data_IF_771972539317
#
_entry.id   IF_771972539317
#
_cell.length_a   1.000
_cell.length_b   1.000
_cell.length_c   1.000
_cell.angle_alpha   90.00
_cell.angle_beta   90.00
_cell.angle_gamma   90.00
#
_symmetry.space_group_name_H-M   'P 1'
#
loop_
_entity.id
_entity.type
_entity.pdbx_description
1 polymer ?
#
# COMPACT_ATOMS: atom_id res chain seq x y z
N UNK A 1 -22.42 9.14 -37.37
CA UNK A 1 -22.67 7.57 -36.73
C UNK A 1 -21.73 8.18 -35.41
N UNK A 2 -21.24 9.41 -34.81
CA UNK A 2 -20.47 9.34 -33.68
C UNK A 2 -21.74 9.78 -32.18
N UNK A 3 -22.47 10.16 -32.47
CA UNK A 3 -23.84 10.26 -31.80
C UNK A 3 -24.83 9.31 -30.96
N UNK A 4 -24.63 8.62 -31.65
CA UNK A 4 -25.84 7.25 -31.22
C UNK A 4 -24.88 6.16 -30.42
N UNK A 5 -23.92 6.32 -30.65
CA UNK A 5 -22.89 5.41 -29.28
C UNK A 5 -22.75 5.74 -27.88
N UNK A 6 -22.46 7.21 -28.48
CA UNK A 6 -22.38 8.41 -26.72
C UNK A 6 -23.69 8.46 -26.08
N UNK A 7 -25.02 8.31 -27.11
CA UNK A 7 -26.09 8.02 -26.11
C UNK A 7 -26.48 6.73 -25.43
N UNK A 8 -26.28 5.50 -26.30
CA UNK A 8 -26.03 4.32 -25.77
C UNK A 8 -25.24 3.82 -24.72
N UNK A 9 -24.28 5.00 -24.20
CA UNK A 9 -23.27 4.71 -23.34
C UNK A 9 -24.11 4.71 -22.09
N UNK A 10 -24.59 6.49 -22.66
CA UNK A 10 -25.23 7.43 -21.27
C UNK A 10 -26.71 6.46 -20.86
N UNK A 11 -26.99 6.06 -21.76
CA UNK A 11 -28.39 5.28 -20.98
C UNK A 11 -27.63 4.00 -20.13
N UNK A 12 -27.05 3.17 -20.79
CA UNK A 12 -26.28 2.12 -20.07
C UNK A 12 -25.98 2.55 -18.63
N UNK A 13 -24.96 4.11 -19.09
CA UNK A 13 -24.91 4.13 -17.43
C UNK A 13 -26.17 4.32 -16.46
N UNK A 14 -27.20 4.99 -16.74
CA UNK A 14 -28.43 5.54 -16.60
C UNK A 14 -28.94 4.54 -16.00
N UNK A 15 -29.09 2.72 -16.58
CA UNK A 15 -29.75 1.52 -16.08
C UNK A 15 -28.47 1.06 -14.77
N UNK A 16 -27.48 1.20 -14.93
CA UNK A 16 -26.67 0.99 -13.41
C UNK A 16 -26.87 1.49 -12.38
N UNK A 17 -28.23 0.74 -12.03
CA UNK A 17 -28.80 1.22 -10.26
C UNK A 17 -28.57 1.99 -9.42
N UNK A 18 -29.22 3.07 -9.03
CA UNK A 18 -28.33 3.64 -7.82
C UNK A 18 -28.41 2.80 -6.79
N UNK A 19 -27.69 3.27 -5.73
CA UNK A 19 -27.64 2.59 -4.41
C UNK A 19 -29.51 2.31 -3.80
N UNK A 20 -30.03 3.42 -3.93
CA UNK A 20 -31.46 3.83 -3.81
C UNK A 20 -32.60 2.72 -4.38
N UNK A 21 -31.85 2.53 -5.68
CA UNK A 21 -32.89 1.70 -6.10
C UNK A 21 -32.79 0.29 -5.47
N UNK A 22 -31.42 -0.07 -4.71
CA UNK A 22 -31.33 -1.13 -4.24
C UNK A 22 -31.92 -1.64 -2.42
N UNK A 23 -31.80 -0.40 -1.84
CA UNK A 23 -32.80 -0.30 -1.21
C UNK A 23 -34.58 -0.33 -1.25
N UNK A 24 -34.54 0.25 -2.15
CA UNK A 24 -36.33 0.06 -2.63
C UNK A 24 -36.94 -1.15 -3.09
N UNK A 25 -36.01 -2.09 -4.02
CA UNK A 25 -36.03 -3.50 -4.17
C UNK A 25 -35.50 -4.51 -2.44
N UNK A 26 -34.91 -3.99 -1.34
CA UNK A 26 -34.59 -5.06 -0.35
C UNK A 26 -35.85 -4.75 0.34
N UNK A 27 -36.74 -3.43 0.79
CA UNK A 27 -37.93 -3.45 1.21
C UNK A 27 -39.28 -3.85 0.27
N UNK A 28 -39.10 -4.17 -0.47
CA UNK A 28 -40.27 -4.82 -1.36
C UNK A 28 -40.36 -6.22 -1.38
N UNK A 29 -39.55 -7.10 -1.51
CA UNK A 29 -39.34 -7.94 -1.53
C UNK A 29 -39.59 -9.16 0.40
N UNK A 30 -39.73 -8.69 1.01
CA UNK A 30 -40.28 -9.50 2.34
C UNK A 30 -41.28 -9.68 2.30
N UNK A 31 -41.84 -11.19 1.96
CA UNK A 31 -43.36 -11.62 1.66
C UNK A 31 -44.00 -11.30 3.26
N UNK A 32 -44.90 -11.11 3.49
CA UNK A 32 -45.56 -10.80 4.33
C UNK A 32 -46.41 -12.32 4.80
N UNK A 33 -45.82 -12.82 5.46
CA UNK A 33 -46.80 -14.32 6.11
C UNK A 33 -47.37 -13.77 7.82
N UNK A 34 -49.04 -13.65 7.64
CA UNK A 34 -49.54 -13.46 8.97
C UNK A 34 -49.80 -14.40 9.72
N UNK A 35 -49.59 -14.79 10.95
CA UNK A 35 -49.99 -15.57 11.78
C UNK A 35 -49.84 -15.30 13.10
N UNK A 36 -51.29 -14.14 13.13
CA UNK A 36 -51.94 -13.93 14.76
C UNK A 36 -51.08 -14.50 15.86
N UNK A 37 -51.05 -13.41 16.72
CA UNK A 37 -51.24 -13.33 18.36
C UNK A 37 -51.34 -12.22 18.72
N UNK A 38 -52.72 -11.94 19.62
CA UNK A 38 -52.82 -10.82 20.60
C UNK A 38 -51.71 -9.43 20.98
N UNK A 39 -52.29 -8.36 20.54
CA UNK A 39 -51.84 -6.98 21.32
C UNK A 39 -52.09 -6.78 22.59
N UNK A 40 -50.88 -6.45 22.82
CA UNK A 40 -50.50 -5.51 24.64
C UNK A 40 -50.10 -4.40 24.14
N UNK A 41 -51.25 -3.23 24.54
CA UNK A 41 -50.71 -1.80 24.81
C UNK A 41 -49.19 -1.49 25.12
N UNK A 42 -48.33 -0.19 24.22
CA UNK A 42 -47.53 0.12 24.90
C UNK A 42 -47.36 1.62 24.23
N UNK A 43 -46.98 2.76 25.30
CA UNK A 43 -47.60 4.13 25.19
C UNK A 43 -46.38 5.06 24.40
N UNK A 44 -47.22 6.14 24.39
CA UNK A 44 -46.64 7.26 23.18
C UNK A 44 -45.85 7.94 24.30
N UNK A 45 -44.12 8.32 23.66
CA UNK A 45 -42.97 9.13 23.82
C UNK A 45 -43.86 10.13 23.78
N UNK A 46 -43.83 10.88 25.24
CA UNK A 46 -43.51 12.49 25.22
C UNK A 46 -42.26 12.35 26.49
N UNK A 47 -40.81 13.36 25.76
CA UNK A 47 -40.37 13.78 26.92
C UNK A 47 -38.71 13.20 25.63
N UNK A 48 -38.85 13.74 25.30
CA UNK A 48 -36.86 13.78 24.56
C UNK A 48 -36.46 15.23 25.05
N UNK A 49 -35.73 15.25 26.48
CA UNK A 49 -34.99 16.32 26.43
C UNK A 49 -33.64 16.76 25.98
N UNK A 50 -34.42 18.10 24.97
CA UNK A 50 -33.09 18.56 24.49
C UNK A 50 -32.21 19.02 24.86
N UNK A 51 -30.39 18.61 24.74
CA UNK A 51 -29.71 18.99 25.52
C UNK A 51 -28.76 20.02 24.87
N UNK A 52 -28.54 21.35 25.45
CA UNK A 52 -28.49 22.31 25.43
C UNK A 52 -27.12 22.66 24.37
N UNK A 53 -27.41 23.40 23.53
CA UNK A 53 -26.28 23.76 22.22
C UNK A 53 -24.71 24.16 22.39
N UNK A 54 -25.13 24.95 23.65
CA UNK A 54 -23.82 26.14 24.20
C UNK A 54 -22.47 25.41 24.48
N UNK A 55 -22.16 23.77 25.12
CA UNK A 55 -21.18 23.05 25.09
C UNK A 55 -20.25 22.74 24.54
N UNK A 56 -20.91 22.61 22.97
CA UNK A 56 -19.88 21.84 22.18
C UNK A 56 -19.31 23.66 21.15
N UNK A 57 -19.71 24.80 21.60
CA UNK A 57 -19.01 26.02 21.11
C UNK A 57 -17.70 26.18 22.03
N UNK A 58 -17.75 25.84 23.22
CA UNK A 58 -16.56 25.93 24.47
C UNK A 58 -15.78 24.70 23.80
N UNK A 59 -16.34 23.37 24.02
CA UNK A 59 -14.97 22.31 23.77
C UNK A 59 -14.49 22.90 22.50
N UNK A 60 -14.76 23.01 21.08
CA UNK A 60 -14.56 23.74 20.18
C UNK A 60 -13.16 24.54 19.95
N UNK A 61 -13.50 25.96 21.28
CA UNK A 61 -12.30 26.91 21.34
C UNK A 61 -11.61 26.29 22.11
N UNK A 62 -11.77 25.45 22.86
CA UNK A 62 -10.14 24.75 23.81
C UNK A 62 -9.36 23.68 22.82
N UNK A 63 -10.23 23.27 21.98
CA UNK A 63 -9.08 22.68 20.89
C UNK A 63 -8.36 23.82 19.89
N UNK A 64 -9.20 24.68 19.82
CA UNK A 64 -8.45 25.39 18.67
C UNK A 64 -7.35 26.43 19.63
N UNK A 65 -7.26 26.66 20.76
CA UNK A 65 -6.64 27.25 22.11
C UNK A 65 -5.42 26.20 22.02
N UNK A 66 -5.47 24.70 22.31
CA UNK A 66 -4.30 24.04 22.66
C UNK A 66 -3.80 23.87 20.95
N UNK A 67 -4.25 23.69 20.20
CA UNK A 67 -3.89 23.28 18.97
C UNK A 67 -2.96 24.57 18.25
N UNK A 68 -2.86 25.62 18.99
CA UNK A 68 -2.27 27.14 19.02
C UNK A 68 -1.16 27.11 19.67
N UNK A 69 -0.93 26.96 20.60
CA UNK A 69 0.10 26.84 21.73
C UNK A 69 0.95 25.72 21.23
N UNK A 70 0.25 24.21 20.59
CA UNK A 70 1.39 23.45 20.00
C UNK A 70 2.17 24.08 18.90
N UNK A 71 1.34 24.93 17.94
CA UNK A 71 2.39 25.61 17.18
C UNK A 71 3.25 26.43 17.31
N UNK A 72 3.23 27.01 18.47
CA UNK A 72 3.82 28.31 18.98
C UNK A 72 4.94 27.51 19.80
N UNK A 73 4.91 26.33 20.44
CA UNK A 73 5.87 25.31 20.69
C UNK A 73 6.96 25.02 19.65
N UNK A 74 6.35 24.02 18.69
CA UNK A 74 6.82 23.48 17.72
C UNK A 74 7.96 24.58 16.81
N UNK A 75 7.27 25.60 16.52
CA UNK A 75 8.28 26.77 16.37
C UNK A 75 9.68 27.06 16.75
N UNK A 76 9.20 27.34 18.29
CA UNK A 76 10.41 27.33 19.67
C UNK A 76 11.49 26.63 19.11
N UNK A 77 11.17 24.82 19.16
CA UNK A 77 11.81 23.98 18.78
C UNK A 77 12.38 24.11 17.73
N UNK A 78 12.26 24.27 16.47
CA UNK A 78 12.70 24.46 15.38
C UNK A 78 14.27 25.96 15.67
N UNK A 79 13.38 27.07 16.05
CA UNK A 79 14.34 28.13 16.44
C UNK A 79 15.47 27.67 17.04
N UNK A 80 15.63 26.82 18.15
CA UNK A 80 16.85 26.76 19.24
C UNK A 80 17.38 25.74 18.18
N UNK A 81 17.22 24.45 17.44
CA UNK A 81 17.78 24.18 16.88
C UNK A 81 18.78 24.48 15.45
N UNK A 82 18.11 25.51 14.96
CA UNK A 82 18.77 26.24 13.94
C UNK A 82 19.51 27.72 14.27
N UNK A 83 19.46 27.58 16.20
CA UNK A 83 20.45 28.84 16.59
C UNK A 83 21.72 27.84 17.18
N UNK A 84 21.50 26.34 17.73
CA UNK A 84 22.34 25.77 17.92
C UNK A 84 23.30 25.09 16.57
N UNK A 85 23.13 25.44 15.45
CA UNK A 85 24.18 24.67 13.97
C UNK A 85 24.76 25.61 13.54
N UNK A 86 25.15 26.92 14.42
CA UNK A 86 25.53 27.72 14.06
C UNK A 86 27.19 27.91 15.04
N UNK A 87 27.30 26.91 15.97
CA UNK A 87 28.34 26.68 16.71
C UNK A 87 29.00 25.70 16.50
N UNK A 88 29.06 24.96 15.17
CA UNK A 88 30.34 23.49 15.19
C UNK A 88 30.81 23.39 14.17
N UNK A 89 31.58 24.20 13.43
CA UNK A 89 32.59 23.95 12.75
C UNK A 89 33.55 22.83 13.27
N UNK A 90 33.41 21.42 12.59
CA UNK A 90 34.70 19.94 12.90
C UNK A 90 35.89 20.44 11.66
N UNK A 91 36.96 20.42 12.54
CA UNK A 91 38.12 20.45 12.17
C UNK A 91 38.58 18.97 11.45
N UNK A 92 38.50 18.15 10.37
CA UNK A 92 39.25 17.08 10.02
C UNK A 92 40.86 17.21 9.99
N UNK A 93 41.03 16.30 10.82
CA UNK A 93 42.98 16.34 11.03
C UNK A 93 43.59 15.13 10.49
N UNK A 94 44.08 15.12 9.67
CA UNK A 94 45.07 14.76 9.15
C UNK A 94 45.84 13.41 9.88
N UNK A 95 46.08 12.42 9.76
CA UNK A 95 47.49 11.80 10.23
C UNK A 95 48.03 11.76 9.56
N UNK A 96 49.66 12.37 9.53
CA UNK A 96 50.97 11.81 9.36
C UNK A 96 51.11 10.35 9.78
N UNK A 97 51.50 9.47 9.13
CA UNK A 97 52.95 8.34 9.41
C UNK A 97 54.10 8.65 8.36
N UNK A 98 54.92 8.43 9.16
CA UNK A 98 56.26 8.73 8.92
C UNK A 98 56.79 7.53 8.14
N UNK A 99 57.51 7.34 7.24
CA UNK A 99 58.56 5.95 6.55
C UNK A 99 59.50 5.15 6.50
N UNK A 100 59.52 4.14 6.69
CA UNK A 100 61.02 3.35 6.56
C UNK A 100 60.51 1.44 6.73
N UNK A 101 61.13 0.59 5.71
CA UNK A 101 62.32 0.61 5.20
C UNK A 101 61.98 -0.16 3.72
N UNK A 102 63.11 0.08 3.14
CA UNK A 102 63.40 -0.81 1.96
C UNK A 102 63.67 -2.55 2.03
N UNK A 103 63.08 -3.20 0.90
CA UNK A 103 63.61 -4.06 0.37
C UNK A 103 63.16 -4.38 -1.39
N UNK A 104 64.49 -4.50 -2.40
CA UNK A 104 64.06 -4.92 -3.44
C UNK A 104 64.09 -6.13 -3.56
N UNK A 105 63.21 -6.40 -4.58
CA UNK A 105 63.22 -7.89 -5.31
C UNK A 105 62.86 -7.30 -6.78
N UNK A 106 63.43 -8.04 -7.80
CA UNK A 106 62.89 -7.83 -9.29
C UNK A 106 62.12 -8.62 -9.72
N UNK A 107 60.80 -8.03 -10.14
CA UNK A 107 60.02 -9.69 -10.96
C UNK A 107 59.28 -8.35 -12.10
N UNK A 108 59.34 -8.85 -13.17
CA UNK A 108 58.91 -9.01 -14.45
C UNK A 108 57.38 -8.17 -14.53
N UNK A 109 57.03 -7.03 -15.62
CA UNK A 109 55.96 -6.46 -15.71
C UNK A 109 55.46 -7.87 -15.94
N UNK A 110 53.85 -8.17 -16.00
CA UNK A 110 53.08 -8.85 -16.68
C UNK A 110 52.24 -8.43 -16.85
N UNK A 111 51.55 -8.76 -18.41
CA UNK A 111 50.86 -8.15 -18.78
C UNK A 111 49.52 -7.72 -18.56
N UNK A 112 49.46 -6.19 -18.02
CA UNK A 112 48.25 -5.83 -18.55
C UNK A 112 47.33 -6.20 -18.96
N UNK A 113 46.13 -6.74 -19.01
CA UNK A 113 44.70 -7.62 -19.81
C UNK A 113 44.28 -5.98 -19.74
N UNK A 114 43.77 -5.89 -21.18
CA UNK A 114 42.91 -5.03 -21.22
C UNK A 114 41.44 -4.83 -21.28
N UNK A 115 41.22 -4.33 -19.71
CA UNK A 115 39.59 -4.55 -19.67
C UNK A 115 38.79 -3.89 -21.05
N UNK A 116 38.40 -4.73 -21.92
CA UNK A 116 37.79 -4.04 -22.69
C UNK A 116 36.24 -3.61 -22.01
N UNK A 117 35.92 -2.41 -22.09
CA UNK A 117 34.94 -1.54 -21.74
C UNK A 117 34.13 -2.07 -22.00
N UNK A 118 32.50 -3.00 -22.36
CA UNK A 118 31.55 -3.14 -22.60
C UNK A 118 30.60 -2.08 -22.55
N UNK A 119 30.37 -1.77 -23.87
CA UNK A 119 30.10 0.14 -23.76
C UNK A 119 28.67 -0.78 -24.19
N UNK A 120 27.99 -0.26 -23.06
CA UNK A 120 26.72 -1.07 -22.66
C UNK A 120 25.79 0.07 -23.06
N UNK A 121 25.45 -0.01 -24.47
CA UNK A 121 24.88 0.97 -25.58
C UNK A 121 23.40 0.93 -24.43
N UNK A 122 23.39 2.78 -23.72
CA UNK A 122 22.36 3.29 -23.72
C UNK A 122 20.96 2.99 -24.17
N UNK A 123 20.34 2.13 -23.78
CA UNK A 123 19.08 1.35 -24.02
C UNK A 123 17.96 2.59 -23.74
N UNK A 124 18.23 3.58 -24.83
CA UNK A 124 16.90 4.52 -24.82
C UNK A 124 15.62 3.67 -24.89
N UNK A 125 15.20 3.57 -23.85
CA UNK A 125 13.73 3.37 -22.92
C UNK A 125 12.84 4.75 -23.85
N UNK A 126 12.04 4.67 -24.88
CA UNK A 126 11.48 5.63 -24.98
C UNK A 126 10.26 5.73 -24.57
N UNK A 127 10.34 6.87 -23.61
CA UNK A 127 8.66 7.11 -22.26
C UNK A 127 8.36 7.27 -23.70
N UNK A 128 6.98 5.91 -23.98
CA UNK A 128 5.73 6.37 -24.13
C UNK A 128 5.27 6.68 -23.18
N UNK A 129 4.45 8.35 -23.89
CA UNK A 129 3.79 9.23 -22.84
C UNK A 129 2.53 8.46 -22.90
N UNK A 130 1.74 8.27 -22.05
CA UNK A 130 0.69 7.22 -21.45
C UNK A 130 -0.74 8.51 -22.13
N UNK A 131 -0.93 8.42 -22.85
CA UNK A 131 -2.31 9.48 -23.33
C UNK A 131 -3.83 8.15 -23.51
N UNK A 132 -4.37 9.41 -23.08
CA UNK A 132 -5.97 8.44 -22.76
C UNK A 132 -6.74 7.43 -24.14
N UNK A 133 -5.70 7.65 -24.91
CA UNK A 133 -5.87 6.85 -26.36
C UNK A 133 -5.09 5.29 -26.33
N UNK A 134 -4.42 5.50 -25.55
CA UNK A 134 -3.66 4.13 -25.61
C UNK A 134 -2.98 3.66 -24.29
N UNK A 135 -3.54 4.31 -23.00
CA UNK A 135 -3.96 3.56 -21.36
C UNK A 135 -4.56 2.59 -21.59
N UNK A 136 -5.61 2.33 -22.31
CA UNK A 136 -6.42 1.05 -22.19
C UNK A 136 -5.75 -0.38 -22.61
N UNK A 137 -5.03 0.01 -24.04
CA UNK A 137 -4.46 -1.06 -24.46
C UNK A 137 -3.52 -1.01 -23.01
N UNK A 138 -2.72 -0.66 -22.97
CA UNK A 138 -1.48 -0.64 -21.87
C UNK A 138 -2.01 -1.01 -20.11
N UNK A 139 -3.35 -0.86 -20.08
CA UNK A 139 -3.57 -1.15 -19.09
C UNK A 139 -4.24 -2.73 -18.24
N UNK A 140 -4.81 -3.11 -19.52
CA UNK A 140 -5.47 -4.03 -19.43
C UNK A 140 -4.34 -5.34 -20.04
N UNK A 141 -3.42 -5.29 -20.11
CA UNK A 141 -2.33 -6.27 -20.59
C UNK A 141 -3.03 -7.30 -19.36
N UNK A 142 -2.96 -8.65 -20.38
CA UNK A 142 -3.23 -10.24 -18.93
C UNK A 142 -1.75 -10.85 -18.95
N UNK A 143 -0.43 -10.29 -19.93
CA UNK A 143 0.63 -10.67 -19.64
C UNK A 143 1.27 -10.22 -18.59
N UNK A 144 1.61 -11.04 -17.61
CA UNK A 144 2.38 -10.81 -16.46
C UNK A 144 3.76 -11.43 -16.11
N UNK A 145 4.55 -11.17 -15.73
CA UNK A 145 5.92 -11.76 -14.70
C UNK A 145 5.41 -11.38 -13.24
N UNK A 146 5.76 -12.66 -12.03
CA UNK A 146 5.42 -12.76 -10.86
C UNK A 146 6.81 -12.67 -10.36
N UNK A 147 7.05 -12.44 -9.08
CA UNK A 147 7.63 -12.63 -7.96
C UNK A 147 7.15 -12.51 -6.88
N UNK A 148 7.63 -13.49 -5.83
CA UNK A 148 7.01 -14.08 -4.81
C UNK A 148 7.87 -13.90 -3.37
N UNK A 149 7.64 -13.16 -2.51
CA UNK A 149 8.23 -13.29 -1.23
C UNK A 149 7.45 -13.42 -0.19
N UNK A 150 8.08 -14.70 0.60
CA UNK A 150 7.34 -15.24 1.21
C UNK A 150 7.99 -15.21 2.53
N UNK A 151 9.28 -14.22 3.47
CA UNK A 151 9.85 -14.24 4.56
C UNK A 151 9.33 -13.21 5.18
N UNK A 152 8.16 -13.62 5.68
CA UNK A 152 7.39 -12.36 6.31
C UNK A 152 7.23 -12.65 7.25
N UNK A 153 7.61 -12.56 9.04
CA UNK A 153 7.16 -12.86 9.91
C UNK A 153 5.68 -13.00 10.36
N UNK A 154 5.09 -13.83 10.89
CA UNK A 154 3.92 -14.62 11.74
C UNK A 154 3.51 -12.60 11.98
N UNK A 155 2.20 -12.45 11.71
CA UNK A 155 1.29 -10.86 12.53
C UNK A 155 2.29 -9.83 12.06
N UNK A 156 3.23 -9.81 11.09
CA UNK A 156 4.15 -8.50 10.63
C UNK A 156 3.94 -8.36 9.11
N UNK A 157 3.90 -6.44 8.85
CA UNK A 157 3.89 -6.34 7.60
C UNK A 157 5.29 -5.76 7.00
N UNK A 158 6.44 -6.08 8.34
CA UNK A 158 7.97 -5.91 7.58
C UNK A 158 8.58 -6.31 7.08
N UNK A 159 8.85 -5.91 5.95
CA UNK A 159 9.57 -6.38 4.73
C UNK A 159 10.96 -6.73 4.88
N UNK A 160 11.80 -7.80 4.82
CA UNK A 160 12.85 -8.27 4.59
C UNK A 160 13.88 -7.74 3.77
N UNK A 161 14.93 -7.80 4.34
CA UNK A 161 16.17 -6.97 3.13
C UNK A 161 16.43 -7.94 1.93
N UNK A 162 15.75 -9.48 2.38
CA UNK A 162 15.93 -10.33 1.08
C UNK A 162 15.39 -10.04 0.18
N UNK A 163 13.59 -9.69 0.50
CA UNK A 163 12.53 -9.14 -0.04
C UNK A 163 12.89 -7.98 -0.80
N UNK A 164 13.27 -6.70 0.00
CA UNK A 164 13.24 -5.61 -0.65
C UNK A 164 14.68 -6.04 -1.75
N UNK A 165 15.39 -6.80 -1.77
CA UNK A 165 16.75 -6.89 -2.60
C UNK A 165 16.14 -7.55 -3.79
N UNK A 166 14.97 -8.78 -3.72
CA UNK A 166 14.61 -9.22 -4.72
C UNK A 166 13.79 -8.57 -5.34
N UNK A 167 12.96 -7.53 -5.05
CA UNK A 167 12.03 -6.64 -5.58
C UNK A 167 12.44 -5.74 -6.16
N UNK A 168 13.63 -5.33 -5.97
CA UNK A 168 14.38 -4.10 -6.73
C UNK A 168 14.92 -4.91 -8.07
N UNK A 169 15.81 -5.96 -7.84
CA UNK A 169 16.20 -6.96 -8.86
C UNK A 169 14.81 -7.25 -9.93
N UNK A 170 14.21 -7.60 -9.28
CA UNK A 170 12.64 -7.99 -10.29
C UNK A 170 12.20 -6.63 -11.01
N UNK A 171 12.10 -5.46 -10.72
CA UNK A 171 11.53 -3.83 -11.06
C UNK A 171 12.51 -3.83 -12.11
N UNK A 172 13.63 -3.38 -11.66
CA UNK A 172 15.06 -3.64 -12.44
C UNK A 172 14.89 -3.77 -13.96
N UNK A 173 15.37 -5.40 -13.73
CA UNK A 173 15.57 -6.42 -14.51
C UNK A 173 14.26 -5.96 -15.60
N UNK A 174 13.04 -5.64 -15.24
CA UNK A 174 12.01 -5.44 -16.25
C UNK A 174 11.61 -4.34 -16.54
N UNK A 175 12.00 -3.26 -17.23
CA UNK A 175 11.66 -2.10 -17.48
C UNK A 175 10.42 -2.09 -17.96
N UNK A 176 10.44 -3.18 -19.03
CA UNK A 176 8.96 -2.81 -19.23
C UNK A 176 7.48 -3.50 -18.92
N UNK A 177 7.50 -3.07 -17.94
CA UNK A 177 6.60 -2.84 -17.12
C UNK A 177 5.73 -1.57 -17.26
N UNK A 178 4.09 -1.58 -17.30
CA UNK A 178 3.22 -0.99 -17.60
C UNK A 178 2.61 -0.43 -15.76
N UNK A 179 2.38 -1.74 -15.07
CA UNK A 179 1.94 -1.54 -13.63
C UNK A 179 2.53 -2.69 -12.95
N UNK A 180 2.51 -2.82 -11.93
CA UNK A 180 2.59 -3.57 -11.14
C UNK A 180 1.83 -3.71 -9.82
N UNK A 181 0.61 -5.12 -9.81
CA UNK A 181 -0.10 -5.43 -8.96
C UNK A 181 0.73 -6.08 -7.51
N UNK A 182 0.49 -5.53 -6.47
CA UNK A 182 0.96 -6.04 -5.04
C UNK A 182 -0.39 -6.56 -4.51
N UNK A 183 -0.30 -7.78 -4.15
CA UNK A 183 -0.72 -9.24 -3.08
C UNK A 183 -0.51 -9.41 -1.73
N UNK A 184 -1.23 -9.63 -0.91
CA UNK A 184 -0.76 -10.48 0.24
C UNK A 184 -1.00 -11.63 0.11
N UNK A 185 -0.08 -12.44 1.14
CA UNK A 185 -0.30 -13.56 1.41
C UNK A 185 -0.22 -13.78 2.99
N UNK A 186 -1.12 -14.45 3.19
CA UNK A 186 -1.32 -14.72 4.81
C UNK A 186 -1.07 -16.57 5.18
N UNK A 187 -0.85 -16.72 6.14
CA UNK A 187 -0.86 -18.52 6.55
C UNK A 187 -1.83 -18.07 7.75
N UNK A 188 -2.52 -19.31 8.33
CA UNK A 188 -2.81 -19.62 9.57
C UNK A 188 -2.03 -18.75 10.97
N UNK A 189 -0.47 -19.00 10.82
CA UNK A 189 0.12 -18.74 11.58
C UNK A 189 -0.26 -17.16 12.02
N UNK A 190 -0.74 -16.22 10.78
CA UNK A 190 -1.03 -14.72 11.06
C UNK A 190 -2.38 -14.57 12.02
N UNK A 191 -3.06 -15.64 12.34
CA UNK A 191 -3.66 -15.22 13.54
C UNK A 191 -3.18 -14.94 14.73
N UNK A 192 -2.22 -14.45 14.95
CA UNK A 192 -1.74 -14.12 16.06
C UNK A 192 -2.35 -13.49 17.03
N UNK A 193 -2.71 -11.89 16.25
CA UNK A 193 -3.90 -11.06 17.26
C UNK A 193 -5.41 -11.85 17.25
N UNK A 194 -5.79 -12.13 16.81
CA UNK A 194 -7.11 -13.34 17.01
C UNK A 194 -6.53 -14.18 17.94
N UNK A 195 -5.82 -14.75 17.84
CA UNK A 195 -5.38 -15.98 18.88
C UNK A 195 -5.22 -15.31 20.66
N UNK A 196 -4.73 -13.85 20.72
CA UNK A 196 -4.29 -13.00 21.83
C UNK A 196 -5.74 -12.64 22.36
N UNK A 197 -6.84 -12.65 21.52
CA UNK A 197 -8.17 -11.90 21.98
C UNK A 197 -9.17 -13.29 22.14
N UNK A 198 -9.14 -14.09 21.76
CA UNK A 198 -10.11 -15.37 21.50
C UNK A 198 -10.36 -15.41 23.30
N UNK A 199 -10.00 -14.96 24.12
CA UNK A 199 -10.86 -15.30 25.47
C UNK A 199 -12.30 -14.17 25.48
N UNK A 200 -11.58 -12.74 25.18
CA UNK A 200 -12.70 -11.99 25.62
C UNK A 200 -13.88 -11.94 24.63
N UNK A 201 -13.71 -12.42 23.21
CA UNK A 201 -14.42 -13.43 22.70
C UNK A 201 -15.15 -14.95 22.38
N UNK A 202 -15.19 -14.70 23.36
CA UNK A 202 -15.48 -16.79 23.77
C UNK A 202 -16.80 -17.08 23.80
N UNK A 203 -17.43 -16.05 24.71
CA UNK A 203 -19.37 -15.90 24.57
C UNK A 203 -19.67 -15.43 23.22
N UNK A 204 -19.28 -14.80 22.23
CA UNK A 204 -19.60 -14.60 20.81
C UNK A 204 -20.10 -15.71 19.88
N UNK A 205 -20.93 -15.42 18.94
CA UNK A 205 -21.27 -16.62 18.37
C UNK A 205 -20.28 -16.76 16.73
N UNK A 206 -20.16 -17.76 16.60
CA UNK A 206 -18.69 -18.46 15.46
C UNK A 206 -18.95 -17.60 14.32
N UNK A 207 -20.23 -17.15 14.23
CA UNK A 207 -19.99 -16.41 12.75
C UNK A 207 -19.57 -14.81 13.30
N UNK A 208 -19.84 -14.20 14.52
CA UNK A 208 -19.19 -13.20 15.20
C UNK A 208 -17.52 -13.29 15.29
N UNK A 209 -17.09 -14.55 15.78
CA UNK A 209 -15.31 -15.23 15.63
C UNK A 209 -14.59 -14.63 14.15
N UNK A 210 -15.32 -15.70 13.39
CA UNK A 210 -15.09 -15.83 12.05
C UNK A 210 -14.95 -14.44 11.21
N UNK A 211 -15.95 -13.79 11.65
CA UNK A 211 -15.85 -12.14 11.35
C UNK A 211 -14.71 -11.53 11.62
N UNK A 212 -14.27 -11.05 12.82
CA UNK A 212 -13.28 -10.75 13.79
C UNK A 212 -11.86 -10.95 12.83
N UNK A 213 -12.25 -12.54 13.23
CA UNK A 213 -10.34 -13.04 12.57
C UNK A 213 -10.21 -12.50 11.07
N UNK A 214 -11.33 -12.05 10.19
CA UNK A 214 -11.11 -12.11 8.84
C UNK A 214 -11.00 -10.32 8.45
N UNK A 215 -11.53 -9.89 9.71
CA UNK A 215 -11.43 -8.33 9.63
C UNK A 215 -9.24 -7.93 10.65
N UNK A 216 -9.00 -9.46 11.26
CA UNK A 216 -8.00 -9.07 11.66
C UNK A 216 -6.98 -9.50 10.23
N UNK A 217 -7.50 -10.39 9.73
CA UNK A 217 -6.16 -10.77 8.24
C UNK A 217 -5.96 -9.58 7.52
N UNK A 218 -7.20 -9.31 6.49
CA UNK A 218 -7.34 -8.14 6.04
C UNK A 218 -6.64 -6.81 6.83
N UNK A 219 -6.53 -6.71 7.89
CA UNK A 219 -6.11 -5.55 8.29
C UNK A 219 -4.51 -5.52 8.29
N UNK A 220 -3.78 -6.59 8.78
CA UNK A 220 -2.75 -7.22 8.06
C UNK A 220 -1.91 -7.23 6.70
N UNK A 221 -2.92 -7.72 6.17
CA UNK A 221 -3.04 -7.74 4.58
C UNK A 221 -2.45 -6.43 3.93
N UNK A 222 -3.72 -5.85 4.48
CA UNK A 222 -3.43 -3.85 3.96
C UNK A 222 -2.12 -3.37 4.05
N UNK A 223 -2.05 -3.70 5.41
CA UNK A 223 -0.70 -3.15 5.67
C UNK A 223 0.71 -3.22 4.91
N UNK A 224 0.76 -5.09 4.72
CA UNK A 224 2.09 -5.62 3.46
C UNK A 224 1.85 -5.07 2.70
N UNK A 225 0.57 -4.86 2.14
CA UNK A 225 0.37 -4.06 0.77
C UNK A 225 0.73 -3.28 0.57
N UNK A 226 0.73 -1.80 1.59
CA UNK A 226 0.55 -0.95 1.39
C UNK A 226 2.49 -0.71 1.99
N UNK A 227 2.91 -1.12 2.84
CA UNK A 227 4.29 -1.30 3.12
C UNK A 227 5.65 -1.58 1.63
N UNK A 228 4.98 -2.62 1.25
CA UNK A 228 5.73 -2.78 -0.02
C UNK A 228 5.53 -2.46 -1.17
N UNK A 229 3.81 -1.81 -1.51
CA UNK A 229 3.65 -0.78 -2.55
C UNK A 229 4.57 0.63 -2.30
N UNK A 230 4.60 1.34 -1.13
CA UNK A 230 5.30 2.28 -0.53
C UNK A 230 6.99 2.28 -0.67
N UNK A 231 7.70 1.19 -0.28
CA UNK A 231 8.64 0.50 -0.92
C UNK A 231 9.19 0.53 -2.57
N UNK A 232 8.41 0.42 -3.35
CA UNK A 232 8.18 0.25 -4.81
C UNK A 232 8.31 1.59 -5.64
N UNK A 233 7.87 2.59 -4.74
CA UNK A 233 7.49 3.96 -5.26
C UNK A 233 8.43 4.66 -5.07
N UNK A 234 8.78 4.79 -3.86
CA UNK A 234 10.22 5.52 -3.62
C UNK A 234 11.34 4.84 -3.54
N UNK A 235 11.70 3.86 -4.18
CA UNK A 235 13.11 3.14 -4.73
C UNK A 235 13.41 2.84 -5.96
N UNK A 236 12.25 3.02 -6.79
CA UNK A 236 12.15 1.95 -8.02
C UNK A 236 12.10 3.21 -9.32
N UNK A 237 12.03 4.54 -9.11
CA UNK A 237 11.80 5.50 -9.94
C UNK A 237 11.52 5.47 -11.08
N UNK A 238 10.49 4.84 -11.64
CA UNK A 238 9.99 4.67 -13.18
C UNK A 238 8.60 4.73 -12.59
N UNK A 239 8.06 4.98 -13.75
CA UNK A 239 6.49 5.65 -14.52
C UNK A 239 5.41 4.50 -14.40
N UNK A 240 5.75 3.56 -13.45
CA UNK A 240 5.29 1.90 -13.69
C UNK A 240 4.01 2.70 -12.45
N UNK A 241 2.76 2.47 -12.83
CA UNK A 241 1.65 2.11 -11.70
C UNK A 241 1.86 0.80 -11.07
N UNK A 242 1.88 1.95 -9.63
CA UNK A 242 1.74 0.51 -8.35
C UNK A 242 0.43 0.73 -7.95
N UNK A 243 -0.34 -0.68 -8.19
CA UNK A 243 -1.72 -0.72 -7.70
C UNK A 243 -1.40 -1.95 -6.28
N UNK A 244 -1.93 -1.07 -4.92
CA UNK A 244 -2.31 -1.85 -4.24
C UNK A 244 -3.35 -2.97 -4.34
N UNK A 245 -3.73 -4.07 -4.04
CA UNK A 245 -4.80 -5.11 -4.10
C UNK A 245 -6.08 -5.03 -2.82
N UNK A 246 -7.38 -5.20 -2.38
CA UNK A 246 -7.86 -5.05 -1.59
C UNK A 246 -8.46 -6.56 -0.92
N UNK A 247 -7.55 -7.62 -1.45
CA UNK A 247 -7.80 -8.73 -1.59
C UNK A 247 -6.29 -9.31 -0.75
N UNK A 248 -6.62 -10.57 -0.09
CA UNK A 248 -5.49 -11.48 -0.01
C UNK A 248 -5.56 -12.49 -0.38
N UNK A 249 -4.22 -13.63 -0.83
CA UNK A 249 -4.39 -15.12 -0.65
C UNK A 249 -4.09 -15.85 0.20
N UNK A 250 -4.96 -16.55 1.21
CA UNK A 250 -4.57 -17.87 2.00
C UNK A 250 -3.54 -18.64 1.20
N UNK A 251 -2.40 -19.25 1.88
CA UNK A 251 -1.28 -20.08 1.31
C UNK A 251 -2.14 -21.22 2.09
N UNK A 252 -1.89 -22.08 1.33
CA UNK A 252 -2.26 -23.68 1.45
C UNK A 252 -1.08 -24.80 2.35
N UNK A 253 0.39 -24.06 2.36
CA UNK A 253 1.47 -23.65 3.16
C UNK A 253 1.41 -22.72 4.66
N UNK A 254 2.80 -22.59 4.91
CA UNK A 254 3.06 -21.36 6.18
C UNK A 254 3.52 -20.44 5.07
N UNK A 255 3.28 -20.38 3.78
CA UNK A 255 4.06 -18.88 2.95
C UNK A 255 3.43 -17.62 4.20
N UNK A 256 3.67 -16.69 4.09
CA UNK A 256 3.52 -15.53 4.79
C UNK A 256 4.41 -13.88 4.08
N UNK A 257 3.47 -13.42 3.49
CA UNK A 257 3.93 -12.10 2.67
C UNK A 257 3.40 -11.65 1.52
N UNK A 258 4.12 -11.38 0.19
CA UNK A 258 3.67 -10.68 -1.01
C UNK A 258 3.66 -11.42 -2.28
N UNK A 259 3.32 -11.20 -3.38
CA UNK A 259 3.13 -11.76 -4.40
C UNK A 259 3.30 -10.50 -5.18
N UNK A 260 4.08 -10.26 -6.46
CA UNK A 260 4.30 -8.90 -6.92
C UNK A 260 3.77 -9.49 -8.33
N UNK A 261 3.00 -8.72 -8.74
CA UNK A 261 2.53 -9.23 -10.49
C UNK A 261 3.11 -7.62 -11.40
N UNK A 262 4.23 -7.76 -12.43
CA UNK A 262 4.58 -6.93 -13.06
C UNK A 262 3.65 -6.79 -14.61
N UNK A 263 2.83 -6.39 -14.95
CA UNK A 263 2.36 -6.71 -16.47
C UNK A 263 2.96 -5.98 -17.88
N UNK A 264 3.06 -6.30 -18.34
CA UNK A 264 4.01 -5.92 -19.80
C UNK A 264 3.05 -6.10 -20.82
N UNK A 265 3.39 -4.81 -22.03
CA UNK A 265 2.80 -4.95 -23.27
C UNK A 265 4.39 -5.29 -24.09
N UNK A 266 4.22 -6.98 -24.77
CA UNK A 266 4.90 -6.87 -25.85
C UNK A 266 5.43 -5.55 -26.74
N UNK A 267 6.68 -5.24 -26.84
CA UNK A 267 6.85 -4.30 -28.41
C UNK A 267 6.07 -5.13 -29.22
N UNK A 268 5.48 -4.47 -30.31
CA UNK A 268 4.89 -4.42 -31.63
C UNK A 268 6.20 -4.32 -32.76
N UNK A 269 7.31 -4.41 -32.45
CA UNK A 269 8.39 -4.21 -33.02
C UNK A 269 9.76 -4.70 -33.26
N UNK A 270 9.27 -6.38 -32.84
CA UNK A 270 10.30 -7.04 -33.96
C UNK A 270 9.18 -8.26 -34.61
N UNK A 271 9.17 -7.62 -35.90
CA UNK A 271 9.16 -7.85 -37.10
C UNK A 271 9.76 -7.39 -37.87
#
# INVERSE_FOLDING_TARGET
>A
MQTDKTEKLKEALRETLTQEEIQKKLKKESPSDNKKTKSSEIKNPKDIKIKNTNDLRFTNYLIYALCFIIIVLAALVIYLIMYNENSVKIVYKETKQEPEVIVKEIIKPKEIEVIKQEIVKEVETKIVDLDNKNFRKYYYTQKTRSLKCYDFKADSSIISQECKNKITNFIKKNTDFTRVEVIAVVANDDNVLFNKIQNDIKNQNEAIKKRVQEYLLRGISRQRVIEVSSFIRKNLDKYVVVTPTNYYVTSAKTNKGVIIKGFYTPNNNKQ
#
